data_IF_461864927148
#
_entry.id   IF_461864927148
#
_cell.length_a   1.000
_cell.length_b   1.000
_cell.length_c   1.000
_cell.angle_alpha   90.00
_cell.angle_beta   90.00
_cell.angle_gamma   90.00
#
_symmetry.space_group_name_H-M   'P 1'
#
loop_
_entity.id
_entity.type
_entity.pdbx_description
1 polymer ?
#
# COMPACT_ATOMS: atom_id res chain seq x y z
N UNK A 1 -5.92 11.44 -20.40
CA UNK A 1 -5.42 12.11 -19.57
C UNK A 1 -4.54 10.91 -18.22
N UNK A 2 -3.96 10.25 -18.69
CA UNK A 2 -3.26 9.44 -17.23
C UNK A 2 -2.51 10.05 -16.59
N UNK A 3 -3.16 10.63 -15.65
CA UNK A 3 -1.97 11.69 -14.25
C UNK A 3 -1.34 9.92 -13.46
N UNK A 4 -0.21 10.12 -14.04
CA UNK A 4 0.81 9.14 -12.63
C UNK A 4 0.54 9.95 -12.06
N UNK A 5 -0.02 10.28 -11.19
CA UNK A 5 0.23 10.60 -9.56
C UNK A 5 1.25 9.65 -9.23
N UNK A 6 2.19 10.21 -8.94
CA UNK A 6 3.50 9.20 -8.48
C UNK A 6 3.43 9.52 -7.48
N UNK A 7 3.00 8.60 -6.39
CA UNK A 7 2.18 8.67 -4.73
C UNK A 7 3.56 8.49 -4.52
N UNK A 8 4.30 9.14 -3.28
CA UNK A 8 5.07 9.15 -2.16
C UNK A 8 5.01 8.00 -1.47
N UNK A 9 6.15 7.74 -0.72
CA UNK A 9 5.65 6.42 -0.09
C UNK A 9 5.30 6.68 1.29
N UNK A 10 5.49 7.70 1.54
CA UNK A 10 4.47 8.66 2.94
C UNK A 10 2.83 8.20 2.66
N UNK A 11 2.77 8.57 1.21
CA UNK A 11 1.16 8.77 0.90
C UNK A 11 0.34 7.20 0.86
N UNK A 12 1.23 6.19 0.48
CA UNK A 12 1.05 5.61 0.03
C UNK A 12 0.63 4.77 1.25
N UNK A 13 1.47 4.86 2.33
CA UNK A 13 1.16 4.31 3.94
C UNK A 13 0.20 4.92 4.67
N UNK A 14 0.25 6.17 4.48
CA UNK A 14 -1.39 6.83 5.45
C UNK A 14 -2.53 6.61 4.52
N UNK A 15 -2.26 5.66 2.56
CA UNK A 15 -4.05 5.41 2.35
C UNK A 15 -4.06 4.38 2.94
N UNK A 16 -2.87 3.39 3.23
CA UNK A 16 -2.73 1.29 3.29
C UNK A 16 -3.05 1.88 4.82
N UNK A 17 -3.07 2.97 6.11
CA UNK A 17 -3.40 2.63 7.34
C UNK A 17 -4.81 3.39 7.07
N UNK A 18 -5.75 3.73 6.59
CA UNK A 18 -6.86 4.42 6.49
C UNK A 18 -7.50 3.48 5.97
N UNK A 19 -6.87 2.49 5.09
CA UNK A 19 -7.68 1.24 4.39
C UNK A 19 -7.78 0.08 5.72
N UNK A 20 -6.95 0.03 6.83
CA UNK A 20 -6.68 -0.58 7.57
C UNK A 20 -7.77 -0.60 8.13
N UNK A 21 -8.37 0.95 9.24
CA UNK A 21 -8.86 1.51 9.87
C UNK A 21 -10.80 1.28 9.27
N UNK A 22 -10.58 1.16 7.89
CA UNK A 22 -12.03 1.05 6.96
C UNK A 22 -12.37 -0.32 6.99
N UNK A 23 -13.87 -0.07 7.64
CA UNK A 23 -14.55 -1.56 7.44
C UNK A 23 -14.44 -1.95 5.88
N UNK A 24 -13.81 -1.29 4.63
CA UNK A 24 -14.60 -1.57 3.42
C UNK A 24 -13.67 -2.40 2.45
N UNK A 25 -14.44 -2.78 1.47
CA UNK A 25 -13.16 -3.51 0.69
C UNK A 25 -12.86 -2.46 -0.12
N UNK A 26 -11.41 -3.39 -0.67
CA UNK A 26 -10.39 -2.92 -1.39
C UNK A 26 -10.43 -2.21 -2.33
N UNK A 27 -11.43 -2.52 -2.91
CA UNK A 27 -12.33 -1.83 -4.25
C UNK A 27 -13.06 -1.14 -3.79
N UNK A 28 -14.06 -0.96 -3.23
CA UNK A 28 -14.82 0.10 -2.24
C UNK A 28 -14.19 1.42 -1.83
N UNK A 29 -13.09 1.37 -1.68
CA UNK A 29 -11.77 2.04 -0.46
C UNK A 29 -11.07 2.90 -2.01
N UNK A 30 -10.67 2.20 -2.81
CA UNK A 30 -9.92 2.63 -3.80
C UNK A 30 -10.58 3.44 -5.10
N UNK A 31 -11.89 3.16 -5.39
CA UNK A 31 -12.54 3.82 -6.27
C UNK A 31 -12.84 5.30 -5.26
N UNK A 32 -12.84 5.27 -3.69
CA UNK A 32 -13.54 6.56 -3.15
C UNK A 32 -12.29 7.45 -3.42
N UNK A 33 -11.10 7.13 -3.16
CA UNK A 33 -9.88 7.98 -3.06
C UNK A 33 -9.02 7.84 -4.46
N UNK A 34 -10.27 6.88 -5.40
CA UNK A 34 -9.72 7.49 -7.30
C UNK A 34 -9.02 7.01 -7.18
N UNK A 35 -8.23 5.80 -6.43
CA UNK A 35 -6.70 5.07 -6.38
C UNK A 35 -7.29 3.75 -7.62
N UNK A 36 -6.77 3.47 -8.49
CA UNK A 36 -6.71 2.03 -9.12
C UNK A 36 -6.82 0.85 -7.46
N UNK A 37 -7.43 -0.35 -7.64
CA UNK A 37 -7.17 -1.54 -6.94
C UNK A 37 -6.44 -1.90 -7.17
N UNK A 38 -5.85 -2.23 -8.35
CA UNK A 38 -4.33 -2.87 -9.06
C UNK A 38 -3.16 -1.86 -7.97
N UNK A 39 -3.34 -0.81 -8.15
CA UNK A 39 -2.52 0.09 -7.19
C UNK A 39 -2.06 -0.49 -6.08
N UNK A 40 -3.00 -0.26 -5.20
CA UNK A 40 -3.00 -0.44 -3.28
C UNK A 40 -2.90 -2.03 -3.32
N UNK A 41 -3.12 -2.89 -4.34
CA UNK A 41 -2.85 -4.47 -4.07
C UNK A 41 -0.97 -4.36 -3.74
N UNK A 42 -0.51 -3.64 -5.02
CA UNK A 42 0.66 -3.52 -5.66
C UNK A 42 0.98 -3.14 -4.14
N UNK A 43 1.21 -2.03 -3.61
CA UNK A 43 1.75 -1.37 -2.25
C UNK A 43 1.83 -2.59 -1.51
N UNK A 44 0.41 -3.08 -0.88
CA UNK A 44 0.18 -3.88 -0.36
C UNK A 44 1.13 -5.01 -0.11
N UNK A 45 1.66 -5.62 -1.42
CA UNK A 45 2.49 -6.65 -1.36
C UNK A 45 4.06 -6.23 -1.19
N UNK A 46 3.70 -4.76 -1.79
CA UNK A 46 5.49 -4.34 -1.62
C UNK A 46 6.29 -4.32 -0.09
N UNK A 47 4.86 -3.69 0.91
CA UNK A 47 5.37 -3.57 2.25
C UNK A 47 5.17 -4.63 2.56
N UNK A 48 4.32 -5.67 2.59
CA UNK A 48 4.55 -6.90 3.21
C UNK A 48 5.97 -7.60 2.57
N UNK A 49 6.18 -7.82 1.81
CA UNK A 49 7.67 -8.59 0.97
C UNK A 49 8.80 -7.81 1.47
N UNK A 50 9.02 -6.22 1.81
CA UNK A 50 9.96 -5.98 2.27
C UNK A 50 10.03 -5.68 4.19
N UNK A 51 8.86 -5.68 4.55
CA UNK A 51 8.64 -6.05 6.19
C UNK A 51 9.52 -7.46 6.36
N UNK A 52 8.43 -8.53 5.55
CA UNK A 52 9.37 -9.89 5.57
C UNK A 52 10.81 -9.96 5.55
N UNK A 53 11.26 -9.24 4.28
CA UNK A 53 12.85 -9.34 4.48
C UNK A 53 13.74 -8.69 5.05
N UNK A 54 13.16 -7.32 5.98
CA UNK A 54 13.05 -7.02 7.27
C UNK A 54 13.47 -7.97 8.11
N UNK A 55 12.52 -9.07 8.29
CA UNK A 55 12.49 -9.64 9.48
C UNK A 55 12.91 -10.78 9.29
N UNK A 56 13.75 -11.05 8.22
CA UNK A 56 14.20 -12.65 7.59
C UNK A 56 15.70 -12.29 7.64
N UNK A 57 16.30 -10.67 7.55
CA UNK A 57 17.39 -10.69 7.88
C UNK A 57 18.16 -10.77 8.94
N UNK A 58 19.16 -12.23 8.64
CA UNK A 58 19.83 -12.29 10.04
C UNK A 58 20.49 -11.40 10.68
N UNK A 59 20.36 -11.18 11.79
CA UNK A 59 21.01 -10.40 12.74
C UNK A 59 22.33 -10.65 12.64
N UNK A 60 23.19 -9.98 12.05
CA UNK A 60 24.79 -10.51 11.98
C UNK A 60 25.14 -10.00 12.98
N UNK A 61 25.69 -10.90 13.89
CA UNK A 61 26.33 -10.47 15.09
C UNK A 61 27.65 -10.89 15.19
#
# INVERSE_FOLDING_TARGET
>A
MFFVSSYSTTEKLRLLSNYQDSDCSLGVFADYHEVRTANMTKWIKQFLLAGLAGLIRPKHN
#
